data_IF_921689966112
#
_entry.id   IF_921689966112
#
_cell.length_a   1.000
_cell.length_b   1.000
_cell.length_c   1.000
_cell.angle_alpha   90.00
_cell.angle_beta   90.00
_cell.angle_gamma   90.00
#
_symmetry.space_group_name_H-M   'P 1'
#
loop_
_entity.id
_entity.type
_entity.pdbx_description
1 polymer ?
#
# COMPACT_ATOMS: atom_id res chain seq x y z
N UNK A 1 -24.69 -94.22 107.36
CA UNK A 1 -24.39 -93.94 105.71
C UNK A 1 -23.05 -93.55 104.98
N UNK A 2 -21.57 -92.99 104.71
CA UNK A 2 -21.01 -92.23 103.96
C UNK A 2 -21.73 -92.23 102.81
N UNK A 3 -21.97 -91.41 101.81
CA UNK A 3 -22.74 -91.12 100.63
C UNK A 3 -21.27 -90.29 100.45
N UNK A 4 -20.41 -90.78 99.79
CA UNK A 4 -19.36 -90.39 98.51
C UNK A 4 -19.56 -89.84 97.65
N UNK A 5 -19.32 -88.55 97.54
CA UNK A 5 -19.78 -87.73 95.76
C UNK A 5 -18.93 -88.66 94.62
N UNK A 6 -19.44 -89.15 94.06
CA UNK A 6 -18.72 -89.99 93.00
C UNK A 6 -18.69 -88.98 91.37
N UNK A 7 -17.57 -88.45 91.69
CA UNK A 7 -16.99 -87.54 90.47
C UNK A 7 -16.50 -88.79 89.30
N UNK A 8 -17.70 -88.62 88.06
CA UNK A 8 -17.30 -89.31 86.93
C UNK A 8 -16.29 -88.17 86.31
N UNK A 9 -15.21 -88.78 85.75
CA UNK A 9 -14.12 -88.10 85.92
C UNK A 9 -14.25 -88.64 83.87
N UNK A 10 -14.72 -87.56 82.64
CA UNK A 10 -14.08 -88.44 81.82
C UNK A 10 -13.30 -87.14 81.27
N UNK A 11 -12.02 -88.39 81.35
CA UNK A 11 -10.59 -88.00 81.12
C UNK A 11 -10.06 -88.01 78.96
N UNK A 12 -10.11 -87.14 78.76
CA UNK A 12 -9.65 -87.12 77.26
C UNK A 12 -8.52 -86.62 77.22
N UNK A 13 -7.84 -86.74 75.93
CA UNK A 13 -6.43 -85.78 75.28
C UNK A 13 -7.20 -85.10 74.30
N UNK A 14 -6.00 -83.49 74.76
CA UNK A 14 -6.72 -82.54 73.74
C UNK A 14 -5.02 -81.89 73.43
N UNK A 15 -5.40 -81.29 72.84
CA UNK A 15 -4.03 -80.12 71.91
C UNK A 15 -4.62 -78.74 72.59
N UNK A 16 -3.26 -78.26 73.18
CA UNK A 16 -3.46 -77.04 73.21
C UNK A 16 -2.96 -75.95 72.54
N UNK A 17 -4.29 -75.00 72.16
CA UNK A 17 -3.46 -74.21 70.98
C UNK A 17 -3.29 -72.75 71.28
N UNK A 18 -3.29 -72.15 70.80
CA UNK A 18 -3.05 -70.41 71.05
C UNK A 18 -4.40 -69.85 70.31
N UNK A 19 -5.05 -68.70 70.69
CA UNK A 19 -6.27 -68.38 70.72
C UNK A 19 -6.30 -67.60 69.17
N UNK A 20 -5.26 -67.37 68.65
CA UNK A 20 -4.77 -66.56 68.15
C UNK A 20 -3.54 -66.84 67.12
N UNK A 21 -3.38 -66.92 65.97
CA UNK A 21 -2.10 -67.75 65.49
C UNK A 21 -2.35 -66.74 63.89
N UNK A 22 -0.80 -66.21 63.93
CA UNK A 22 -0.20 -65.84 62.47
C UNK A 22 0.52 -66.62 61.97
N UNK A 23 0.31 -66.50 60.59
CA UNK A 23 1.58 -66.89 59.84
C UNK A 23 2.30 -66.02 58.88
N UNK A 24 3.03 -65.43 59.32
CA UNK A 24 3.94 -64.03 58.62
C UNK A 24 4.34 -64.30 57.73
N UNK A 25 4.10 -64.08 55.97
CA UNK A 25 5.16 -64.26 54.63
C UNK A 25 5.55 -62.56 54.48
N UNK A 26 6.64 -62.68 53.70
CA UNK A 26 6.93 -61.46 52.80
C UNK A 26 5.85 -61.48 51.79
N UNK A 27 5.61 -60.31 51.77
CA UNK A 27 3.93 -59.93 50.54
C UNK A 27 4.99 -59.59 49.37
N UNK A 28 6.16 -59.60 49.09
CA UNK A 28 7.14 -59.51 47.79
C UNK A 28 8.41 -60.31 47.77
N UNK A 29 8.56 -60.63 47.00
CA UNK A 29 9.64 -61.50 46.96
C UNK A 29 10.83 -60.42 46.79
N UNK A 30 11.92 -61.19 47.19
CA UNK A 30 13.31 -60.57 47.30
C UNK A 30 14.18 -60.91 48.41
N UNK A 31 15.38 -60.93 48.56
CA UNK A 31 16.42 -61.49 49.14
C UNK A 31 16.70 -60.86 51.31
N UNK A 32 16.52 -61.49 51.84
CA UNK A 32 16.52 -61.04 53.77
C UNK A 32 17.56 -60.66 53.73
N UNK A 33 17.62 -59.40 53.86
CA UNK A 33 18.74 -58.65 54.41
C UNK A 33 19.04 -58.55 56.52
N UNK A 34 17.79 -58.66 57.02
CA UNK A 34 17.70 -58.61 58.16
C UNK A 34 16.90 -59.01 58.85
N UNK A 35 17.06 -60.35 60.14
CA UNK A 35 15.91 -60.54 61.06
C UNK A 35 16.36 -60.37 62.06
N UNK A 36 15.31 -59.21 62.87
CA UNK A 36 15.41 -58.58 64.36
C UNK A 36 15.01 -59.51 65.12
N UNK A 37 14.04 -60.65 65.11
CA UNK A 37 13.69 -61.73 66.43
C UNK A 37 14.42 -62.96 66.19
N UNK A 38 14.37 -63.66 67.46
CA UNK A 38 14.41 -64.75 67.88
C UNK A 38 13.50 -65.64 68.25
N UNK A 39 13.14 -66.92 68.06
CA UNK A 39 12.59 -67.51 69.07
C UNK A 39 12.44 -67.43 69.99
N UNK A 40 10.97 -67.45 70.93
CA UNK A 40 10.61 -66.78 72.28
C UNK A 40 10.81 -65.56 72.52
N UNK A 41 11.22 -64.85 71.51
CA UNK A 41 11.06 -63.44 71.73
C UNK A 41 9.23 -62.71 71.54
N UNK A 42 9.21 -61.95 72.80
CA UNK A 42 7.83 -61.42 72.60
C UNK A 42 8.06 -59.71 71.92
N UNK A 43 6.99 -59.79 71.18
CA UNK A 43 7.48 -58.84 70.13
C UNK A 43 6.00 -57.80 70.13
N UNK A 44 5.90 -56.98 69.81
CA UNK A 44 4.63 -55.77 70.00
C UNK A 44 3.96 -55.61 68.00
N UNK A 45 2.87 -55.21 67.88
CA UNK A 45 1.82 -54.83 66.79
C UNK A 45 3.04 -54.13 66.56
N UNK A 46 3.07 -54.14 64.63
CA UNK A 46 3.81 -53.26 63.79
C UNK A 46 5.47 -53.19 64.40
N UNK A 47 5.89 -54.19 65.11
CA UNK A 47 7.03 -54.39 64.99
C UNK A 47 7.90 -54.92 64.09
N UNK A 48 8.87 -54.53 63.39
CA UNK A 48 9.42 -55.09 62.21
C UNK A 48 10.19 -56.47 62.59
N UNK A 49 10.09 -57.17 62.00
CA UNK A 49 10.37 -58.64 62.82
C UNK A 49 11.55 -59.35 61.97
N UNK A 50 11.25 -58.77 60.06
CA UNK A 50 12.26 -59.12 59.24
C UNK A 50 12.35 -57.76 57.69
N UNK A 51 13.32 -57.84 57.61
CA UNK A 51 13.30 -57.04 56.37
C UNK A 51 14.37 -57.30 55.12
N UNK A 52 13.73 -57.08 53.88
CA UNK A 52 14.52 -57.71 52.63
C UNK A 52 15.34 -56.81 52.49
N UNK A 53 16.16 -57.03 51.49
CA UNK A 53 16.83 -55.72 50.94
C UNK A 53 16.03 -55.08 50.01
N UNK A 54 16.12 -53.81 50.35
CA UNK A 54 15.58 -52.73 49.52
C UNK A 54 16.16 -52.01 48.77
N UNK A 55 17.30 -52.29 48.20
CA UNK A 55 18.13 -50.60 47.44
C UNK A 55 17.65 -50.87 45.94
N UNK A 56 17.14 -51.24 45.86
CA UNK A 56 16.60 -51.86 44.19
C UNK A 56 14.79 -50.96 44.18
N UNK A 57 14.12 -51.09 45.43
CA UNK A 57 12.79 -50.57 46.22
C UNK A 57 13.40 -49.34 46.15
N UNK A 58 13.97 -48.86 46.88
CA UNK A 58 14.42 -47.67 46.98
C UNK A 58 14.49 -46.73 45.93
N UNK A 59 15.76 -47.39 45.01
CA UNK A 59 15.68 -46.87 43.73
C UNK A 59 14.84 -46.50 42.83
N UNK A 60 13.88 -47.50 42.61
CA UNK A 60 12.27 -47.76 42.11
C UNK A 60 11.37 -46.40 42.66
N UNK A 61 11.41 -45.78 43.72
CA UNK A 61 10.50 -44.84 44.57
C UNK A 61 11.41 -43.48 43.70
N UNK A 62 12.54 -43.62 44.15
CA UNK A 62 12.82 -42.48 43.73
C UNK A 62 13.09 -42.03 42.00
N UNK A 63 13.35 -43.09 41.09
CA UNK A 63 13.07 -43.54 40.10
C UNK A 63 11.47 -42.49 39.82
N UNK A 64 10.72 -43.28 40.51
CA UNK A 64 8.93 -42.79 40.26
C UNK A 64 8.78 -41.24 40.67
N UNK A 65 9.67 -41.04 41.57
CA UNK A 65 9.18 -39.60 42.06
C UNK A 65 10.32 -38.58 41.29
N UNK A 66 11.44 -38.95 40.83
CA UNK A 66 11.82 -38.17 39.03
C UNK A 66 10.55 -38.13 37.77
N UNK A 67 10.16 -38.99 38.03
CA UNK A 67 9.35 -39.02 36.56
C UNK A 67 7.89 -38.07 36.66
N UNK A 68 7.37 -38.03 38.35
CA UNK A 68 6.34 -37.36 38.66
C UNK A 68 6.34 -36.25 38.88
N UNK A 69 7.82 -35.79 39.41
CA UNK A 69 8.49 -34.28 39.39
C UNK A 69 8.61 -33.78 37.82
N UNK A 70 8.84 -34.95 37.09
CA UNK A 70 8.69 -34.65 35.25
C UNK A 70 7.48 -34.23 34.86
N UNK A 71 6.45 -35.13 35.01
CA UNK A 71 5.14 -34.65 34.47
C UNK A 71 4.78 -33.21 34.64
N UNK A 72 5.12 -33.60 36.00
CA UNK A 72 4.14 -32.14 36.94
C UNK A 72 5.21 -30.98 36.26
N UNK A 73 6.61 -30.49 36.46
CA UNK A 73 7.11 -29.72 35.39
C UNK A 73 7.00 -29.45 33.75
N UNK A 74 6.48 -30.86 33.25
CA UNK A 74 5.84 -30.17 31.77
C UNK A 74 4.32 -30.00 32.14
N UNK A 75 3.41 -30.56 32.85
CA UNK A 75 2.50 -29.67 33.18
C UNK A 75 2.25 -27.86 33.37
N UNK A 76 3.37 -27.98 34.60
CA UNK A 76 3.62 -26.42 34.89
C UNK A 76 3.95 -25.29 33.95
N UNK A 77 4.96 -25.78 32.75
CA UNK A 77 5.64 -25.21 31.35
C UNK A 77 4.51 -25.12 30.55
N UNK A 78 3.45 -26.19 30.55
CA UNK A 78 1.97 -26.28 29.74
C UNK A 78 1.31 -24.87 29.90
N UNK A 79 1.03 -24.71 31.39
CA UNK A 79 0.54 -23.78 32.05
C UNK A 79 1.11 -21.87 32.11
N UNK A 80 2.33 -22.12 32.12
CA UNK A 80 2.96 -21.04 32.42
C UNK A 80 2.90 -19.80 30.96
N UNK A 81 2.65 -21.10 29.86
CA UNK A 81 2.38 -20.42 28.68
C UNK A 81 4.05 -19.78 27.93
N UNK A 82 3.76 -19.46 26.48
CA UNK A 82 4.88 -18.92 25.97
C UNK A 82 6.02 -17.79 26.09
N UNK A 83 7.19 -18.07 25.60
CA UNK A 83 8.43 -17.65 26.80
C UNK A 83 8.39 -15.74 26.69
N UNK A 84 8.36 -15.01 27.85
CA UNK A 84 8.39 -13.60 27.26
C UNK A 84 9.13 -12.72 26.32
N UNK A 85 10.14 -13.06 25.89
CA UNK A 85 11.16 -12.82 24.99
C UNK A 85 10.59 -13.52 23.61
N UNK A 86 9.74 -14.64 23.18
CA UNK A 86 9.43 -14.87 22.67
C UNK A 86 8.20 -14.20 21.93
N UNK A 87 7.55 -13.54 23.07
CA UNK A 87 5.84 -12.71 22.81
C UNK A 87 6.43 -11.55 22.47
N UNK A 88 7.62 -10.74 22.90
CA UNK A 88 8.15 -9.40 22.88
C UNK A 88 8.99 -9.50 20.94
N UNK A 89 9.78 -10.65 20.90
CA UNK A 89 10.00 -10.67 19.26
C UNK A 89 8.76 -10.31 18.42
N UNK A 90 7.55 -11.55 19.18
CA UNK A 90 6.69 -11.10 17.64
C UNK A 90 5.68 -10.30 18.15
N UNK A 91 5.47 -9.17 18.87
CA UNK A 91 4.89 -7.77 19.14
C UNK A 91 6.01 -6.71 18.49
N UNK A 92 7.18 -7.13 18.59
CA UNK A 92 8.32 -6.13 17.79
C UNK A 92 7.79 -6.34 16.27
N UNK A 93 8.01 -7.40 15.68
CA UNK A 93 7.34 -7.84 14.14
C UNK A 93 6.31 -7.26 13.55
N UNK A 94 5.25 -7.03 14.72
CA UNK A 94 4.33 -6.81 14.94
C UNK A 94 3.92 -5.37 14.37
N UNK A 95 4.76 -4.45 15.44
CA UNK A 95 4.70 -3.08 15.42
C UNK A 95 5.49 -2.32 14.13
N UNK A 96 6.41 -3.29 13.88
CA UNK A 96 7.17 -3.29 12.07
C UNK A 96 6.59 -3.26 10.96
N UNK A 97 5.40 -4.42 11.07
CA UNK A 97 4.46 -4.54 9.98
C UNK A 97 3.62 -3.73 10.13
N UNK A 98 2.74 -2.60 11.29
CA UNK A 98 2.21 -1.61 11.22
C UNK A 98 2.84 -0.16 10.62
N UNK A 99 3.67 -0.30 11.53
CA UNK A 99 4.54 0.78 10.69
C UNK A 99 4.95 0.69 9.07
N UNK A 100 5.42 -0.50 8.51
CA UNK A 100 5.97 -0.28 6.95
C UNK A 100 4.26 0.22 6.43
N UNK A 101 3.03 -0.16 7.06
CA UNK A 101 1.64 -0.41 6.74
C UNK A 101 1.07 1.76 6.49
N UNK A 102 1.53 2.28 7.46
CA UNK A 102 1.35 3.20 8.05
C UNK A 102 2.46 4.08 6.70
N UNK A 103 3.56 3.75 6.63
CA UNK A 103 4.29 4.45 5.54
C UNK A 103 4.05 4.64 4.54
N UNK A 104 3.10 2.91 4.06
CA UNK A 104 2.67 2.40 2.43
C UNK A 104 1.48 3.61 2.18
N UNK A 105 0.52 3.57 3.35
CA UNK A 105 -0.79 4.53 3.43
C UNK A 105 -0.05 6.21 3.36
N UNK A 106 0.77 6.38 3.88
CA UNK A 106 1.16 7.99 3.76
C UNK A 106 1.68 8.38 2.27
N UNK A 107 2.48 6.96 1.82
CA UNK A 107 3.25 7.69 0.44
C UNK A 107 4.69 7.73 0.99
N UNK A 108 5.76 7.05 -0.23
CA UNK A 108 6.75 7.41 0.11
C UNK A 108 7.29 9.16 -0.76
N UNK A 109 6.14 9.87 -0.91
CA UNK A 109 6.21 11.18 -1.54
C UNK A 109 7.10 12.13 -0.69
N UNK A 110 8.16 12.47 -0.82
CA UNK A 110 9.09 13.59 -0.11
C UNK A 110 8.03 15.12 0.15
N UNK A 111 8.22 16.13 0.60
CA UNK A 111 7.14 17.33 0.95
C UNK A 111 8.28 18.15 -0.57
N UNK A 112 9.27 17.74 -1.07
CA UNK A 112 9.88 18.67 -1.77
C UNK A 112 8.97 18.16 -3.35
N UNK A 113 8.98 16.94 -3.47
CA UNK A 113 8.02 16.03 -4.64
C UNK A 113 7.00 16.48 -4.74
N UNK A 114 5.85 16.58 -3.51
CA UNK A 114 4.66 17.21 -3.64
C UNK A 114 4.67 18.80 -3.61
N UNK A 115 5.37 19.69 -3.57
CA UNK A 115 5.79 21.10 -3.48
C UNK A 115 6.33 20.83 -5.46
N UNK A 116 7.10 20.91 -6.12
CA UNK A 116 7.04 20.45 -7.06
C UNK A 116 6.20 20.19 -8.16
N UNK A 117 5.26 18.83 -7.99
CA UNK A 117 3.81 18.28 -8.45
C UNK A 117 2.69 19.59 -8.31
N UNK A 118 2.49 20.37 -7.42
CA UNK A 118 1.84 21.72 -7.22
C UNK A 118 2.57 22.60 -7.95
N UNK A 119 3.69 23.10 -8.14
CA UNK A 119 4.27 23.83 -8.47
C UNK A 119 3.89 23.72 -10.67
N UNK A 120 4.18 22.65 -10.26
CA UNK A 120 3.72 21.97 -11.99
C UNK A 120 2.12 22.24 -12.97
N UNK A 121 1.45 21.85 -11.67
CA UNK A 121 0.18 22.07 -12.18
C UNK A 121 -0.62 23.49 -12.11
N UNK A 122 -0.08 24.37 -10.89
CA UNK A 122 -0.32 25.90 -10.85
C UNK A 122 0.33 26.67 -12.46
N UNK A 123 1.39 26.14 -13.10
CA UNK A 123 1.88 26.78 -14.07
C UNK A 123 1.12 25.87 -15.24
N UNK A 124 0.58 24.98 -15.23
CA UNK A 124 -0.79 24.45 -16.31
C UNK A 124 -1.78 25.06 -16.36
N UNK A 125 -2.17 25.43 -15.04
CA UNK A 125 -3.21 25.87 -15.17
C UNK A 125 -3.31 27.46 -15.31
N UNK A 126 -2.15 28.15 -14.80
CA UNK A 126 -2.04 29.27 -15.82
C UNK A 126 -1.61 29.79 -17.18
N UNK A 127 -1.00 28.45 -17.42
CA UNK A 127 -0.90 28.34 -18.80
C UNK A 127 -2.12 28.73 -19.79
N UNK A 128 -3.12 27.64 -19.33
CA UNK A 128 -4.61 27.54 -19.52
C UNK A 128 -5.51 28.64 -19.76
N UNK A 129 -5.26 29.44 -18.67
CA UNK A 129 -5.97 30.57 -17.73
C UNK A 129 -5.58 31.70 -18.83
N UNK A 130 -3.92 31.82 -19.40
CA UNK A 130 -3.39 32.67 -20.27
C UNK A 130 -4.18 32.47 -21.51
N UNK A 131 -4.47 31.14 -22.25
CA UNK A 131 -5.06 31.07 -23.22
C UNK A 131 -6.78 31.33 -23.51
N UNK A 132 -7.22 31.08 -22.28
CA UNK A 132 -8.82 31.17 -21.90
C UNK A 132 -8.84 32.73 -22.18
N UNK A 133 -7.88 33.07 -21.17
CA UNK A 133 -8.12 34.95 -20.64
C UNK A 133 -6.81 35.77 -21.28
N UNK A 134 -6.85 36.14 -22.86
CA UNK A 134 -5.23 37.06 -23.05
C UNK A 134 -5.53 37.81 -22.13
N UNK A 135 -3.77 38.59 -21.82
CA UNK A 135 -3.90 39.53 -21.10
C UNK A 135 -4.64 40.39 -21.50
N UNK A 136 -5.26 41.43 -20.76
CA UNK A 136 -5.84 43.29 -20.95
C UNK A 136 -4.27 43.76 -22.10
N UNK A 137 -3.33 43.75 -21.52
CA UNK A 137 -1.84 44.22 -22.73
C UNK A 137 -1.93 43.60 -23.78
N UNK A 138 -1.88 42.22 -23.81
CA UNK A 138 -2.05 41.62 -25.29
C UNK A 138 -3.29 42.27 -25.97
N UNK A 139 -4.71 41.87 -25.51
CA UNK A 139 -5.70 42.69 -26.34
C UNK A 139 -5.66 44.24 -26.67
N UNK A 140 -5.27 44.87 -25.59
CA UNK A 140 -4.85 46.51 -26.01
C UNK A 140 -3.86 46.77 -27.04
N UNK A 141 -2.82 45.75 -27.29
CA UNK A 141 -2.03 45.83 -28.51
C UNK A 141 -1.96 45.63 -29.43
N UNK A 142 -3.20 44.06 -29.55
CA UNK A 142 -3.88 43.69 -30.81
C UNK A 142 -4.74 44.81 -31.44
N UNK A 143 -5.66 45.57 -30.46
CA UNK A 143 -6.34 46.08 -30.99
C UNK A 143 -5.99 47.50 -31.80
N UNK A 144 -5.20 47.97 -30.78
CA UNK A 144 -4.20 49.53 -31.42
C UNK A 144 -3.70 49.23 -32.50
N UNK A 145 -3.19 47.82 -32.62
CA UNK A 145 -2.45 47.57 -34.23
C UNK A 145 -3.55 47.77 -35.70
N UNK A 146 -5.05 47.24 -35.14
CA UNK A 146 -5.90 47.21 -36.03
C UNK A 146 -6.81 48.69 -35.85
N UNK A 147 -6.60 49.34 -34.80
CA UNK A 147 -6.65 50.80 -35.07
C UNK A 147 -6.02 51.77 -36.04
N UNK A 148 -4.58 51.20 -35.90
CA UNK A 148 -3.34 52.05 -36.63
C UNK A 148 -3.83 51.44 -38.26
N UNK A 149 -3.59 50.05 -38.33
CA UNK A 149 -4.03 49.84 -40.01
C UNK A 149 -5.36 50.20 -40.46
N UNK A 150 -6.83 50.50 -39.70
CA UNK A 150 -7.39 51.67 -40.35
C UNK A 150 -7.37 53.32 -40.81
N UNK A 151 -6.51 53.46 -40.06
CA UNK A 151 -6.13 54.71 -39.63
C UNK A 151 -5.56 54.83 -41.06
N UNK A 152 -3.99 53.80 -41.18
CA UNK A 152 -3.53 53.74 -42.27
C UNK A 152 -3.95 53.72 -43.47
N UNK A 153 -5.45 53.23 -43.61
CA UNK A 153 -6.15 52.61 -44.56
C UNK A 153 -6.54 53.92 -45.28
N UNK A 154 -7.14 54.27 -44.23
CA UNK A 154 -8.23 55.48 -44.84
C UNK A 154 -7.41 56.78 -45.10
N UNK A 155 -5.82 56.92 -44.46
CA UNK A 155 -4.84 58.15 -44.82
C UNK A 155 -4.35 57.74 -46.70
N UNK A 156 -4.39 56.49 -46.65
CA UNK A 156 -3.52 55.86 -48.14
C UNK A 156 -4.65 55.99 -49.14
N UNK A 157 -5.63 55.65 -49.12
CA UNK A 157 -7.02 56.35 -49.73
C UNK A 157 -7.43 57.26 -49.99
N UNK A 158 -7.23 58.09 -49.19
CA UNK A 158 -7.19 59.71 -49.30
C UNK A 158 -5.92 60.86 -50.04
N UNK A 159 -5.15 60.21 -49.52
CA UNK A 159 -4.10 60.27 -50.40
C UNK A 159 -3.89 60.22 -51.95
N UNK A 160 -4.25 58.64 -52.19
CA UNK A 160 -4.20 57.81 -53.60
C UNK A 160 -5.29 58.98 -54.53
N UNK A 161 -6.67 59.17 -53.62
CA UNK A 161 -7.53 59.42 -54.50
C UNK A 161 -6.72 61.10 -54.65
N UNK A 162 -6.34 61.71 -54.08
CA UNK A 162 -5.95 62.74 -54.40
C UNK A 162 -4.91 63.01 -55.40
N UNK A 163 -4.15 62.07 -55.40
CA UNK A 163 -3.11 61.77 -56.96
C UNK A 163 -3.64 61.59 -57.99
N UNK A 164 -4.55 60.51 -58.04
CA UNK A 164 -5.40 60.34 -59.30
C UNK A 164 -6.07 61.81 -59.60
N UNK A 165 -6.46 62.65 -58.71
CA UNK A 165 -7.80 63.39 -58.70
C UNK A 165 -6.70 64.94 -59.56
N UNK A 166 -5.43 65.04 -59.36
CA UNK A 166 -4.22 66.11 -59.67
C UNK A 166 -3.83 65.37 -60.93
N UNK A 167 -4.04 64.16 -61.31
CA UNK A 167 -3.30 63.35 -62.68
C UNK A 167 -4.15 63.69 -63.82
N UNK A 168 -5.35 63.41 -63.03
CA UNK A 168 -6.71 64.03 -63.83
C UNK A 168 -6.68 65.52 -64.36
N UNK A 169 -6.63 65.92 -63.33
CA UNK A 169 -6.14 67.86 -63.68
C UNK A 169 -5.38 68.14 -64.65
N UNK A 170 -4.18 67.45 -64.51
CA UNK A 170 -3.03 68.06 -65.34
C UNK A 170 -3.38 67.19 -66.19
N UNK A 171 -3.77 65.93 -66.95
CA UNK A 171 -4.47 65.59 -68.38
C UNK A 171 -5.85 66.58 -69.16
N UNK A 172 -6.45 67.09 -68.44
CA UNK A 172 -7.27 67.90 -68.69
C UNK A 172 -6.73 69.75 -69.04
N UNK A 173 -5.68 69.70 -68.50
CA UNK A 173 -4.66 71.16 -68.79
C UNK A 173 -3.96 70.98 -70.09
N UNK A 174 -3.69 69.72 -69.97
CA UNK A 174 -2.63 69.42 -71.35
C UNK A 174 -4.02 69.39 -72.87
N UNK A 175 -4.84 68.57 -72.50
CA UNK A 175 -5.96 68.67 -73.90
C UNK A 175 -6.49 69.99 -73.89
N UNK A 176 -6.27 70.59 -73.01
CA UNK A 176 -6.95 72.20 -73.18
C UNK A 176 -5.81 73.07 -74.05
N UNK A 177 -4.58 72.31 -73.47
CA UNK A 177 -3.49 73.27 -74.20
C UNK A 177 -3.18 72.61 -75.60
N UNK A 178 -3.24 71.54 -76.12
CA UNK A 178 -3.26 70.53 -76.98
C UNK A 178 -4.18 71.42 -77.87
N UNK A 179 -5.60 71.53 -77.71
CA UNK A 179 -6.61 71.73 -78.15
C UNK A 179 -6.16 73.74 -78.63
N UNK A 180 -5.75 74.72 -78.28
CA UNK A 180 -5.02 75.80 -78.01
C UNK A 180 -3.66 75.65 -79.30
N UNK A 181 -2.61 75.00 -78.81
CA UNK A 181 -2.01 74.71 -80.25
C UNK A 181 -2.28 74.57 -81.66
N UNK A 182 -3.38 73.20 -81.49
CA UNK A 182 -3.76 73.26 -82.65
C UNK A 182 -4.68 74.26 -83.60
N UNK A 183 -5.11 74.83 -83.01
CA UNK A 183 -5.97 76.24 -83.21
C UNK A 183 -4.83 77.48 -83.90
N UNK A 184 -3.39 77.27 -82.91
CA UNK A 184 -2.61 78.24 -83.57
C UNK A 184 -2.14 77.71 -84.83
N UNK A 185 -1.68 76.34 -84.37
CA UNK A 185 -0.98 75.78 -85.66
C UNK A 185 -1.73 75.92 -86.94
N UNK A 186 -3.05 75.92 -86.78
CA UNK A 186 -4.46 75.94 -87.82
C UNK A 186 -4.00 77.05 -88.85
N UNK A 187 -4.30 78.09 -87.61
CA UNK A 187 -3.82 79.86 -87.82
C UNK A 187 -2.72 80.06 -88.72
N UNK A 188 -1.69 79.74 -88.01
CA UNK A 188 -0.27 80.32 -88.66
C UNK A 188 -0.10 79.47 -90.00
N UNK A 189 -0.57 78.27 -90.06
CA UNK A 189 -0.30 77.21 -91.40
C UNK A 189 -1.31 78.11 -92.71
N UNK A 190 -2.74 78.39 -92.11
CA UNK A 190 -3.39 79.15 -92.99
C UNK A 190 -2.97 80.46 -93.18
N UNK A 191 -2.19 81.48 -92.49
CA UNK A 191 -1.61 82.38 -93.28
C UNK A 191 -0.26 82.53 -93.47
N UNK A 192 0.60 81.42 -93.78
CA UNK A 192 1.85 81.27 -93.96
C UNK A 192 1.55 80.83 -95.50
N UNK A 193 0.39 79.84 -95.38
CA UNK A 193 -0.22 79.68 -97.70
C UNK A 193 -0.47 80.59 -98.20
N UNK A 194 -1.01 81.79 -97.73
CA UNK A 194 -1.72 82.24 -98.19
C UNK A 194 -0.41 83.76 -98.44
N UNK A 195 0.27 83.55 -97.71
CA UNK A 195 1.66 84.29 -97.80
C UNK A 195 2.34 84.12 -99.09
N UNK A 196 3.17 82.64 -99.05
CA UNK A 196 3.75 81.92 -100.19
C UNK A 196 2.35 82.17 -101.78
N UNK A 197 1.81 81.91 -101.39
CA UNK A 197 0.42 81.93 -102.69
C UNK A 197 0.08 83.69 -103.32
N UNK A 198 -0.40 84.29 -102.53
CA UNK A 198 -0.45 85.82 -102.95
C UNK A 198 0.50 86.19 -102.50
N UNK A 199 1.56 86.36 -101.44
CA UNK A 199 2.68 87.76 -101.41
C UNK A 199 1.77 89.20 -100.77
N UNK A 200 0.73 88.98 -100.14
CA UNK A 200 0.15 89.70 -99.38
C UNK A 200 0.17 89.48 -98.28
N UNK A 201 -0.11 90.56 -97.11
CA UNK A 201 -0.32 90.29 -95.68
C UNK A 201 -1.85 89.75 -95.17
N UNK A 202 -1.74 88.81 -94.76
CA UNK A 202 -2.82 87.60 -94.25
C UNK A 202 -4.18 88.46 -93.47
N UNK A 203 -3.17 89.36 -91.98
CA UNK A 203 -4.22 90.47 -91.44
C UNK A 203 -4.89 91.59 -92.37
N UNK A 204 -4.70 91.97 -93.41
CA UNK A 204 -4.45 93.46 -93.93
C UNK A 204 -4.29 93.17 -95.37
N UNK A 205 -4.89 92.50 -96.32
CA UNK A 205 -4.34 91.74 -97.84
C UNK A 205 -4.14 93.23 -98.23
N UNK A 206 -5.37 94.46 -98.34
CA UNK A 206 -5.19 95.56 -99.23
C UNK A 206 -4.92 96.87 -97.95
N UNK A 207 -3.87 98.01 -98.70
CA UNK A 207 -3.69 99.30 -97.94
C UNK A 207 -3.93 100.44 -98.74
N UNK A 208 -4.82 101.58 -98.42
CA UNK A 208 -5.02 102.49 -98.64
C UNK A 208 -4.05 104.09 -98.85
N UNK A 209 -3.76 104.22 -99.98
CA UNK A 209 -2.90 105.93 -100.23
C UNK A 209 -3.44 106.48 -99.61
N UNK A 210 -2.86 107.95 -99.20
CA UNK A 210 -3.08 109.26 -99.06
C UNK A 210 -4.16 109.77 -100.12
N UNK A 211 -4.39 109.11 -100.99
CA UNK A 211 -5.31 109.29 -102.03
C UNK A 211 -6.80 108.52 -102.13
N UNK A 212 -6.65 107.38 -101.21
CA UNK A 212 -8.00 106.70 -101.36
C UNK A 212 -7.93 105.47 -102.17
N UNK A 213 -7.24 105.24 -102.40
CA UNK A 213 -6.84 104.21 -103.80
C UNK A 213 -6.17 103.15 -102.98
N UNK A 214 -6.52 102.26 -103.31
CA UNK A 214 -6.81 100.61 -102.14
C UNK A 214 -5.53 99.98 -103.68
N UNK A 215 -4.40 99.68 -102.82
CA UNK A 215 -2.88 98.76 -103.17
C UNK A 215 -2.80 97.59 -102.58
N UNK A 216 -2.22 96.58 -103.02
CA UNK A 216 -2.27 95.29 -102.16
C UNK A 216 -0.60 95.85 -101.32
N UNK A 217 -1.65 95.43 -100.17
CA UNK A 217 0.18 95.10 -98.72
C UNK A 217 0.68 93.73 -99.09
N UNK A 218 1.96 94.00 -99.82
CA UNK A 218 2.80 93.62 -100.28
C UNK A 218 3.85 93.10 -98.79
N UNK A 219 4.00 92.09 -98.18
CA UNK A 219 4.70 91.47 -97.16
C UNK A 219 6.19 91.73 -97.51
N UNK A 220 6.75 92.39 -96.95
CA UNK A 220 8.70 92.36 -97.18
C UNK A 220 8.77 91.14 -96.74
N UNK A 221 10.64 91.01 -97.06
CA UNK A 221 11.38 89.98 -96.86
C UNK A 221 11.07 89.35 -94.91
N UNK A 222 11.27 90.28 -94.63
CA UNK A 222 11.27 90.35 -93.06
C UNK A 222 10.22 89.93 -92.57
N UNK A 223 8.90 90.05 -92.88
CA UNK A 223 7.71 89.92 -93.00
C UNK A 223 7.30 88.45 -93.00
N UNK A 224 7.96 87.95 -94.23
CA UNK A 224 7.28 86.30 -94.76
C UNK A 224 8.23 85.85 -93.64
N UNK A 225 9.41 86.23 -93.41
CA UNK A 225 9.95 85.05 -92.35
C UNK A 225 9.49 85.04 -90.95
N UNK A 226 9.05 86.08 -90.77
CA UNK A 226 7.88 86.38 -89.53
C UNK A 226 7.05 85.47 -89.56
N UNK A 227 5.85 84.93 -90.97
CA UNK A 227 5.14 84.85 -90.93
C UNK A 227 5.72 82.69 -90.26
N UNK A 228 6.89 82.60 -91.57
CA UNK A 228 7.49 81.69 -91.35
C UNK A 228 7.83 80.87 -90.15
N UNK A 229 8.47 81.52 -89.28
CA UNK A 229 9.11 81.36 -87.92
C UNK A 229 7.97 81.18 -86.88
N UNK A 230 6.93 81.70 -87.66
CA UNK A 230 5.46 82.09 -86.79
C UNK A 230 4.94 80.06 -86.68
N UNK A 231 4.77 79.48 -88.07
CA UNK A 231 4.50 78.38 -88.38
C UNK A 231 5.81 77.50 -87.19
N UNK A 232 6.91 77.82 -87.90
CA UNK A 232 7.60 76.83 -87.46
C UNK A 232 7.15 76.99 -85.58
N UNK A 233 7.44 77.85 -85.12
CA UNK A 233 7.30 78.16 -83.51
C UNK A 233 5.79 77.22 -83.86
N UNK A 234 4.57 77.51 -83.85
CA UNK A 234 3.56 77.19 -83.77
C UNK A 234 3.22 75.15 -84.02
N UNK A 235 4.33 75.23 -85.38
CA UNK A 235 4.35 73.27 -85.29
C UNK A 235 4.92 72.53 -84.05
N UNK A 236 6.31 73.19 -83.62
CA UNK A 236 6.95 73.13 -82.48
C UNK A 236 6.40 72.74 -81.05
N UNK A 237 5.50 73.84 -81.08
CA UNK A 237 4.49 74.05 -79.85
C UNK A 237 3.34 72.79 -80.36
N UNK A 238 2.89 72.53 -81.07
CA UNK A 238 2.08 71.62 -81.11
C UNK A 238 2.53 70.44 -80.74
N UNK A 239 3.49 69.64 -81.41
CA UNK A 239 4.44 68.64 -81.00
C UNK A 239 4.58 68.60 -79.53
N UNK A 240 4.90 69.59 -79.26
CA UNK A 240 5.27 69.73 -77.74
C UNK A 240 3.46 69.36 -76.83
N UNK A 241 2.37 70.15 -76.75
CA UNK A 241 1.40 69.84 -76.76
C UNK A 241 0.92 68.39 -76.62
N UNK A 242 1.24 67.61 -77.82
CA UNK A 242 1.29 66.56 -77.88
C UNK A 242 1.48 65.66 -77.44
N UNK A 243 2.96 65.82 -77.06
CA UNK A 243 3.72 64.96 -75.89
C UNK A 243 3.48 65.04 -74.63
N UNK A 244 2.83 66.48 -73.94
CA UNK A 244 2.68 66.53 -72.83
C UNK A 244 1.20 66.07 -72.11
N UNK A 245 0.55 65.89 -73.69
CA UNK A 245 -0.70 65.09 -73.36
C UNK A 245 -0.81 63.39 -72.96
N UNK A 246 0.38 63.43 -74.07
CA UNK A 246 0.32 61.67 -73.76
C UNK A 246 1.32 61.28 -71.95
N UNK A 247 2.12 62.34 -71.84
CA UNK A 247 3.04 62.34 -70.63
C UNK A 247 1.82 62.35 -69.60
N UNK A 248 0.68 63.05 -69.67
CA UNK A 248 -0.38 63.35 -68.44
C UNK A 248 -0.60 62.33 -68.55
N UNK A 249 -1.37 61.53 -69.49
CA UNK A 249 -1.89 60.50 -69.83
C UNK A 249 -1.50 58.97 -69.00
N UNK A 250 -0.08 58.94 -68.83
CA UNK A 250 0.98 57.64 -68.41
C UNK A 250 1.04 58.29 -67.20
N UNK A 251 0.71 59.55 -66.73
CA UNK A 251 0.51 59.80 -65.16
C UNK A 251 -0.34 59.69 -64.59
N UNK A 252 -1.26 59.56 -65.27
CA UNK A 252 -3.09 59.33 -65.07
C UNK A 252 -3.09 57.88 -64.51
N UNK A 253 -2.89 57.23 -65.54
CA UNK A 253 -2.60 55.71 -65.58
C UNK A 253 -2.04 55.09 -64.80
N UNK A 254 -0.65 55.61 -64.75
CA UNK A 254 0.34 54.97 -62.95
C UNK A 254 -0.70 55.99 -61.98
N UNK A 255 -1.22 56.73 -61.81
CA UNK A 255 -1.61 57.21 -60.36
C UNK A 255 -2.78 56.43 -60.25
N UNK A 256 -3.54 55.77 -61.29
CA UNK A 256 -4.74 54.59 -60.66
C UNK A 256 -4.16 53.24 -60.32
N UNK A 257 -3.01 53.03 -61.23
CA UNK A 257 -2.60 51.30 -60.76
C UNK A 257 -1.84 51.83 -59.13
N UNK A 258 -1.07 52.84 -58.99
CA UNK A 258 -0.94 52.69 -57.71
C UNK A 258 -1.80 53.05 -56.57
N UNK A 259 -2.87 54.09 -56.97
CA UNK A 259 -4.13 53.67 -55.96
C UNK A 259 -4.40 52.48 -55.60
N UNK A 260 -4.55 51.52 -56.82
CA UNK A 260 -5.18 50.10 -56.44
C UNK A 260 -4.29 48.98 -55.96
N UNK A 261 -2.82 49.55 -56.02
CA UNK A 261 -2.08 48.80 -55.25
C UNK A 261 -1.49 49.07 -53.88
N UNK A 262 -1.67 50.60 -53.37
CA UNK A 262 -1.45 51.15 -52.46
C UNK A 262 -3.11 50.33 -50.99
N UNK A 263 -3.78 50.86 -51.86
CA UNK A 263 -5.06 50.02 -51.30
C UNK A 263 -5.04 48.88 -50.55
N UNK A 264 -4.66 47.90 -51.84
CA UNK A 264 -4.88 46.20 -51.73
C UNK A 264 -3.67 46.01 -50.75
N UNK A 265 -2.08 46.52 -50.45
CA UNK A 265 -1.18 46.83 -49.52
C UNK A 265 -1.84 46.80 -47.95
N UNK A 266 -2.31 48.27 -48.14
CA UNK A 266 -3.23 48.51 -46.80
C UNK A 266 -4.26 47.63 -46.54
N UNK A 267 -5.56 47.32 -47.06
CA UNK A 267 -6.65 46.46 -46.90
C UNK A 267 -6.05 45.24 -46.27
N UNK A 268 -4.47 44.83 -46.90
CA UNK A 268 -3.74 43.32 -46.60
C UNK A 268 -2.95 43.55 -45.17
N UNK A 269 -2.60 44.57 -44.82
CA UNK A 269 -2.02 44.93 -42.94
C UNK A 269 -3.48 45.00 -41.90
N UNK A 270 -4.71 45.93 -42.74
CA UNK A 270 -5.50 45.57 -41.46
C UNK A 270 -6.48 44.13 -41.75
N UNK A 271 -6.73 43.31 -42.40
CA UNK A 271 -6.63 42.09 -42.43
C UNK A 271 -5.52 40.82 -41.62
N UNK A 272 -4.12 41.46 -41.91
CA UNK A 272 -3.46 40.58 -41.23
C UNK A 272 -3.43 41.43 -39.55
N UNK A 273 -3.52 42.30 -38.86
CA UNK A 273 -4.05 42.95 -37.93
C UNK A 273 -5.22 42.37 -37.04
N UNK A 274 -6.33 42.40 -37.64
CA UNK A 274 -7.92 41.93 -37.49
C UNK A 274 -7.27 39.85 -37.59
N UNK A 275 -6.86 39.16 -38.23
CA UNK A 275 -6.19 38.09 -37.91
C UNK A 275 -5.42 37.58 -36.45
N UNK A 276 -4.70 38.36 -36.08
CA UNK A 276 -4.12 38.54 -34.90
C UNK A 276 -4.80 38.57 -33.53
N UNK A 277 -5.98 40.31 -33.68
CA UNK A 277 -6.60 39.83 -32.57
C UNK A 277 -7.70 39.08 -32.68
N UNK A 278 -8.11 38.17 -33.61
CA UNK A 278 -9.24 37.00 -33.78
C UNK A 278 -7.92 35.71 -33.10
N UNK A 279 -7.08 35.78 -33.65
CA UNK A 279 -6.57 34.62 -32.83
C UNK A 279 -5.53 34.51 -31.36
N UNK A 280 -6.31 35.63 -31.02
CA UNK A 280 -5.97 35.96 -29.78
C UNK A 280 -7.28 35.60 -28.59
N UNK A 281 -8.50 36.66 -29.17
CA UNK A 281 -9.63 36.33 -28.51
C UNK A 281 -10.22 34.75 -29.12
N UNK A 282 -9.72 33.93 -29.92
CA UNK A 282 -10.30 32.64 -30.13
C UNK A 282 -9.25 31.47 -30.26
N UNK A 283 -8.22 31.52 -28.75
CA UNK A 283 -7.23 30.35 -29.35
C UNK A 283 -8.40 29.28 -29.63
N UNK A 284 -7.47 28.47 -30.63
CA UNK A 284 -7.89 26.85 -31.48
C UNK A 284 -8.32 26.02 -30.12
N UNK A 285 -9.07 25.37 -30.58
CA UNK A 285 -9.97 24.11 -30.13
C UNK A 285 -8.78 23.48 -29.66
N UNK A 286 -8.20 23.05 -30.43
CA UNK A 286 -6.67 21.96 -29.87
C UNK A 286 -5.60 22.77 -29.16
N UNK A 287 -5.14 24.01 -29.44
CA UNK A 287 -4.53 24.66 -27.83
C UNK A 287 -5.18 24.36 -26.75
N UNK A 288 -6.53 24.73 -26.60
CA UNK A 288 -7.27 24.41 -25.60
C UNK A 288 -6.99 23.03 -24.87
N UNK A 289 -7.16 21.77 -25.44
CA UNK A 289 -7.76 21.07 -25.41
C UNK A 289 -6.24 20.49 -25.28
N UNK A 290 -4.82 20.67 -25.96
CA UNK A 290 -3.51 20.70 -25.30
C UNK A 290 -2.89 21.46 -23.64
N UNK A 291 -3.57 22.71 -23.41
CA UNK A 291 -3.32 22.60 -21.85
C UNK A 291 -3.98 22.24 -21.08
N UNK A 292 -5.39 21.74 -21.39
CA UNK A 292 -6.65 20.92 -20.56
C UNK A 292 -5.42 19.52 -20.18
N UNK A 293 -5.07 18.56 -21.43
CA UNK A 293 -4.14 17.74 -21.41
C UNK A 293 -2.70 17.83 -20.34
N UNK A 294 -2.30 18.85 -20.34
CA UNK A 294 -1.61 19.06 -19.48
C UNK A 294 -1.86 19.46 -18.06
N UNK A 295 -2.71 20.35 -17.56
CA UNK A 295 -3.43 19.82 -16.04
C UNK A 295 -3.86 18.88 -15.72
N UNK A 296 -4.77 17.71 -16.99
CA UNK A 296 -5.22 16.58 -16.27
C UNK A 296 -3.45 15.88 -16.20
N UNK A 297 -2.75 15.88 -16.76
CA UNK A 297 -1.23 14.87 -16.13
C UNK A 297 -1.01 15.62 -15.11
N UNK A 298 -0.81 16.61 -14.61
CA UNK A 298 -0.42 17.59 -13.51
C UNK A 298 -1.08 16.80 -12.47
N UNK A 299 -2.21 16.94 -12.61
CA UNK A 299 -3.24 16.43 -11.44
C UNK A 299 -2.87 15.48 -10.98
N UNK A 300 -3.11 14.54 -12.09
CA UNK A 300 -2.77 13.27 -12.24
C UNK A 300 -1.37 12.77 -11.37
N UNK A 301 -0.22 13.27 -11.86
CA UNK A 301 1.10 13.31 -10.71
C UNK A 301 1.10 13.55 -9.79
N UNK A 302 0.22 14.84 -9.50
CA UNK A 302 -0.12 15.28 -7.77
C UNK A 302 -0.90 13.85 -7.36
N UNK A 303 -1.84 13.61 -7.26
CA UNK A 303 -2.70 12.62 -7.38
C UNK A 303 -2.00 11.01 -6.57
N UNK A 304 -0.76 11.10 -7.51
CA UNK A 304 -0.16 9.53 -7.17
C UNK A 304 0.47 9.55 -6.52
N UNK A 305 1.44 11.07 -6.31
CA UNK A 305 2.27 11.24 -5.21
C UNK A 305 1.57 11.51 -3.78
N UNK A 306 0.31 11.96 -3.98
CA UNK A 306 -0.39 12.58 -2.54
C UNK A 306 -1.88 10.99 -1.88
N UNK A 307 -1.81 10.11 -3.19
CA UNK A 307 -2.95 9.04 -3.20
C UNK A 307 -1.75 7.62 -1.94
N UNK A 308 -0.87 7.53 -1.87
CA UNK A 308 -0.26 6.78 -0.58
C UNK A 308 0.23 5.58 -1.88
N UNK A 309 0.36 4.46 -1.24
CA UNK A 309 0.94 3.07 -1.77
C UNK A 309 -0.18 2.99 -2.95
N UNK A 310 -0.41 2.10 -3.71
CA UNK A 310 -1.14 1.64 -4.50
C UNK A 310 -2.10 1.03 -3.62
N UNK A 311 -3.51 0.81 -3.85
CA UNK A 311 -4.28 -0.07 -3.65
C UNK A 311 -3.93 -1.62 -3.19
N UNK A 312 -2.98 -2.16 -4.13
CA UNK A 312 -2.34 -3.45 -3.91
C UNK A 312 -0.99 -3.44 -3.29
N UNK A 313 -0.25 -2.55 -2.78
CA UNK A 313 0.75 -2.28 -1.97
C UNK A 313 0.16 -2.39 -0.77
N UNK A 314 -1.09 -1.00 -0.36
CA UNK A 314 -1.81 -1.12 1.04
C UNK A 314 -2.15 -2.62 1.09
N UNK A 315 -3.31 -3.15 0.39
CA UNK A 315 -3.76 -4.68 0.74
C UNK A 315 -2.41 -5.74 1.37
N UNK A 316 -1.44 -5.12 0.42
CA UNK A 316 -0.08 -6.69 0.68
C UNK A 316 0.32 -6.13 2.70
N UNK A 317 0.49 -4.96 2.51
CA UNK A 317 0.95 -4.78 3.90
C UNK A 317 0.06 -4.82 5.14
N UNK A 318 -1.60 -4.70 4.44
CA UNK A 318 -2.55 -5.21 5.79
C UNK A 318 -2.12 -6.65 5.62
N UNK A 319 -2.50 -7.30 4.79
CA UNK A 319 -2.53 -8.94 4.99
C UNK A 319 -0.96 -9.42 5.49
N UNK A 320 0.09 -9.02 5.49
CA UNK A 320 0.73 -8.73 6.47
C UNK A 320 0.78 -8.64 7.75
N UNK A 321 0.22 -7.38 8.13
CA UNK A 321 -0.09 -7.28 9.65
C UNK A 321 -1.04 -8.49 9.88
N UNK A 322 -2.36 -8.71 9.94
CA UNK A 322 -2.66 -9.59 9.74
C UNK A 322 -2.22 -10.78 9.92
N UNK A 323 -1.51 -11.24 9.57
CA UNK A 323 -0.38 -12.49 9.38
C UNK A 323 0.20 -12.74 10.99
N UNK A 324 1.06 -11.46 11.21
CA UNK A 324 1.85 -11.52 12.54
C UNK A 324 0.47 -11.00 13.59
N UNK A 325 -0.47 -10.61 13.54
CA UNK A 325 -1.71 -10.23 14.39
C UNK A 325 -2.18 -12.14 14.79
N UNK A 326 -2.20 -12.44 13.97
CA UNK A 326 -2.93 -14.40 14.11
C UNK A 326 -1.39 -14.90 14.17
N UNK A 327 -0.11 -14.76 14.25
CA UNK A 327 0.76 -15.49 14.84
C UNK A 327 1.18 -14.91 16.16
N UNK A 328 0.94 -13.73 16.46
CA UNK A 328 0.73 -13.46 17.94
C UNK A 328 -0.25 -14.20 18.85
N UNK A 329 -1.42 -13.98 18.37
CA UNK A 329 -2.24 -14.84 18.79
C UNK A 329 -2.34 -15.79 19.04
N UNK A 330 -2.12 -16.62 18.34
CA UNK A 330 -1.50 -18.02 18.00
C UNK A 330 -0.74 -18.39 19.52
N UNK A 331 0.24 -17.50 19.05
CA UNK A 331 1.68 -17.89 20.50
C UNK A 331 0.92 -17.60 21.60
N UNK A 332 -0.28 -16.74 21.99
CA UNK A 332 -0.32 -16.06 23.22
C UNK A 332 -1.81 -17.26 23.53
N UNK A 333 -2.14 -18.18 22.97
CA UNK A 333 -3.54 -18.93 22.69
C UNK A 333 -3.08 -19.88 23.88
N UNK A 334 -3.96 -20.19 24.98
CA UNK A 334 -4.14 -21.08 25.94
C UNK A 334 -3.75 -22.36 25.58
N UNK A 335 -3.16 -22.97 26.10
CA UNK A 335 -3.13 -25.23 25.67
C UNK A 335 -4.38 -25.24 25.25
N UNK A 336 -4.81 -26.49 24.31
CA UNK A 336 -5.94 -27.04 24.39
C UNK A 336 -6.52 -27.85 25.70
N UNK A 337 -7.83 -27.87 25.58
CA UNK A 337 -8.18 -28.69 26.82
C UNK A 337 -7.53 -30.31 26.81
N UNK A 338 -7.29 -30.76 25.79
CA UNK A 338 -6.98 -31.81 25.62
C UNK A 338 -5.52 -32.46 26.05
N UNK A 339 -4.67 -30.97 25.46
CA UNK A 339 -3.18 -31.20 26.39
C UNK A 339 -2.88 -30.78 27.32
N UNK A 340 -3.71 -30.11 28.01
CA UNK A 340 -3.71 -30.26 29.89
C UNK A 340 -4.45 -31.32 30.11
N UNK A 341 -5.42 -31.87 29.74
CA UNK A 341 -5.91 -33.03 30.45
C UNK A 341 -4.75 -34.47 29.92
N UNK A 342 -4.13 -34.14 28.89
CA UNK A 342 -3.15 -35.32 28.35
C UNK A 342 -1.68 -35.09 29.49
N UNK A 343 -1.52 -33.91 29.79
CA UNK A 343 -0.61 -33.94 30.80
C UNK A 343 -1.10 -33.87 32.21
N UNK A 344 -2.25 -33.85 32.84
CA UNK A 344 -2.59 -33.93 33.90
C UNK A 344 -2.96 -35.85 34.04
N UNK A 345 -3.46 -36.36 33.07
CA UNK A 345 -3.61 -38.02 33.18
C UNK A 345 -1.73 -38.37 33.42
N UNK A 346 -0.70 -37.79 32.89
CA UNK A 346 0.06 -37.99 33.16
C UNK A 346 1.16 -38.20 34.13
N UNK A 347 0.46 -36.84 34.87
CA UNK A 347 0.89 -36.58 36.83
C UNK A 347 0.36 -37.64 37.08
N UNK A 348 -1.49 -38.17 37.22
CA UNK A 348 -2.18 -39.04 37.80
C UNK A 348 -1.51 -39.97 37.25
N UNK A 349 -0.74 -40.49 36.15
CA UNK A 349 -0.54 -42.04 36.23
C UNK A 349 1.01 -41.92 36.72
N UNK A 350 2.45 -40.97 36.97
CA UNK A 350 3.21 -41.21 37.87
C UNK A 350 2.74 -40.92 39.26
N UNK A 351 2.02 -40.48 39.20
CA UNK A 351 1.61 -40.11 41.39
C UNK A 351 1.19 -41.96 41.24
N UNK A 352 0.67 -42.78 40.36
CA UNK A 352 -0.02 -44.21 40.93
C UNK A 352 1.02 -44.91 40.43
N UNK A 353 2.36 -44.68 39.89
CA UNK A 353 2.71 -45.41 39.57
C UNK A 353 4.14 -45.06 41.15
N UNK A 354 4.42 -44.06 41.44
CA UNK A 354 4.89 -43.46 42.74
C UNK A 354 4.03 -44.49 44.48
N UNK A 355 2.99 -44.38 43.66
CA UNK A 355 2.31 -44.96 44.96
C UNK A 355 2.22 -46.26 45.24
N UNK A 356 2.52 -46.89 43.59
CA UNK A 356 2.89 -48.97 43.74
C UNK A 356 3.96 -49.01 44.42
N UNK A 357 5.07 -47.92 43.87
CA UNK A 357 6.59 -48.17 44.56
C UNK A 357 6.84 -47.84 46.28
N UNK A 358 6.11 -47.17 46.35
CA UNK A 358 5.78 -46.88 48.01
C UNK A 358 5.14 -47.85 48.50
N UNK A 359 4.24 -48.68 48.24
CA UNK A 359 3.53 -49.61 48.81
C UNK A 359 4.69 -51.12 48.63
N UNK A 360 5.19 -51.12 47.23
CA UNK A 360 6.20 -52.17 47.28
C UNK A 360 7.47 -52.57 48.49
N UNK A 361 7.81 -50.98 48.26
CA UNK A 361 8.90 -50.49 49.36
C UNK A 361 8.46 -50.76 50.73
N UNK A 362 7.15 -50.75 51.03
CA UNK A 362 6.57 -51.08 52.60
C UNK A 362 6.31 -52.49 52.78
N UNK A 363 5.92 -53.36 51.72
CA UNK A 363 5.77 -54.45 52.00
C UNK A 363 6.63 -55.48 51.69
N UNK A 364 8.23 -55.05 51.52
CA UNK A 364 9.29 -55.57 51.90
C UNK A 364 9.97 -55.71 53.55
N UNK A 365 8.67 -55.14 54.00
CA UNK A 365 9.36 -55.46 55.67
C UNK A 365 8.15 -56.17 56.13
N UNK A 366 8.50 -57.21 56.99
CA UNK A 366 7.75 -57.91 58.00
C UNK A 366 7.51 -57.51 59.22
N UNK A 367 6.22 -57.00 59.29
CA UNK A 367 5.65 -56.45 60.71
C UNK A 367 4.83 -57.62 61.46
N UNK A 368 4.93 -57.33 63.02
CA UNK A 368 3.78 -57.96 63.74
C UNK A 368 2.71 -57.77 63.56
N UNK A 369 1.46 -58.66 63.40
CA UNK A 369 0.00 -57.88 63.15
C UNK A 369 -0.99 -57.63 64.59
N UNK A 370 -0.41 -58.45 65.68
CA UNK A 370 -0.88 -58.27 67.21
C UNK A 370 0.57 -58.69 68.08
N UNK A 371 0.25 -57.96 69.05
CA UNK A 371 1.16 -58.62 70.23
C UNK A 371 1.24 -59.86 70.30
N UNK A 372 2.34 -60.69 70.56
CA UNK A 372 2.61 -62.20 71.03
C UNK A 372 3.75 -62.44 70.68
N UNK A 373 4.77 -63.78 71.15
CA UNK A 373 5.42 -64.68 71.46
C UNK A 373 6.11 -65.20 70.42
N UNK A 374 7.23 -65.31 69.34
CA UNK A 374 7.44 -66.19 68.25
C UNK A 374 7.72 -67.17 68.53
N UNK A 375 6.71 -68.24 68.12
CA UNK A 375 7.01 -69.88 68.51
C UNK A 375 8.05 -69.48 67.31
N UNK A 376 8.55 -70.02 66.12
CA UNK A 376 9.31 -69.69 65.24
C UNK A 376 9.93 -69.16 64.18
N UNK A 377 11.03 -68.99 63.74
CA UNK A 377 11.81 -68.26 62.62
C UNK A 377 12.33 -69.15 61.94
N UNK A 378 11.66 -69.52 60.56
CA UNK A 378 12.33 -70.35 59.51
C UNK A 378 12.85 -69.51 58.44
N UNK A 379 13.34 -68.78 58.71
CA UNK A 379 14.46 -67.48 57.90
C UNK A 379 15.62 -67.34 57.87
N UNK A 380 17.11 -66.99 57.17
CA UNK A 380 18.03 -66.64 57.74
C UNK A 380 18.51 -65.54 56.82
N UNK A 381 19.25 -64.73 57.14
CA UNK A 381 19.95 -63.61 56.28
C UNK A 381 20.06 -64.17 54.72
N UNK A 382 20.14 -63.74 53.87
CA UNK A 382 20.88 -63.94 52.57
C UNK A 382 19.23 -64.89 52.06
N UNK A 383 18.40 -65.67 52.68
CA UNK A 383 17.68 -66.52 52.03
C UNK A 383 16.86 -65.63 50.99
N UNK A 384 16.14 -66.10 49.73
CA UNK A 384 15.37 -65.63 48.89
C UNK A 384 13.94 -65.86 49.62
N UNK A 385 13.21 -65.00 49.75
CA UNK A 385 12.05 -64.83 50.27
C UNK A 385 11.10 -65.25 49.13
N UNK A 386 10.01 -66.14 48.56
CA UNK A 386 9.57 -66.09 47.59
C UNK A 386 8.09 -65.08 47.82
N UNK A 387 7.13 -64.51 46.93
CA UNK A 387 5.94 -63.93 47.54
C UNK A 387 5.23 -65.10 47.41
N UNK A 388 4.68 -65.58 48.79
CA UNK A 388 3.52 -66.58 48.78
C UNK A 388 2.68 -66.21 48.53
N UNK A 389 1.90 -66.51 47.65
CA UNK A 389 0.52 -66.24 46.88
C UNK A 389 -0.73 -67.11 48.01
N UNK A 390 -1.08 -67.08 49.60
CA UNK A 390 -2.24 -67.45 49.77
C UNK A 390 -2.11 -69.14 49.76
N UNK A 391 -1.07 -69.72 49.62
CA UNK A 391 -1.19 -71.17 50.24
C UNK A 391 -1.23 -71.45 51.32
N UNK A 392 -1.73 -71.89 52.11
CA UNK A 392 -1.95 -72.54 53.44
C UNK A 392 -0.87 -72.36 54.25
N UNK A 393 -0.39 -71.38 54.86
CA UNK A 393 0.86 -71.32 55.42
C UNK A 393 1.01 -72.22 56.79
N UNK A 394 1.68 -73.17 56.83
CA UNK A 394 1.45 -73.96 57.95
C UNK A 394 3.06 -73.54 58.82
N UNK A 395 3.04 -74.36 59.81
CA UNK A 395 4.07 -73.29 60.96
C UNK A 395 5.47 -73.58 60.28
N UNK A 396 5.73 -74.74 59.62
CA UNK A 396 6.91 -74.97 58.84
C UNK A 396 7.69 -74.45 57.60
N UNK A 397 6.43 -73.73 56.72
CA UNK A 397 6.76 -72.84 55.63
C UNK A 397 6.03 -71.65 55.80
N UNK A 398 6.16 -71.20 56.74
CA UNK A 398 5.72 -69.71 57.19
C UNK A 398 7.26 -68.89 57.70
N UNK A 399 7.31 -67.83 57.01
CA UNK A 399 8.40 -66.72 57.73
C UNK A 399 9.07 -67.07 59.01
N UNK A 400 7.83 -66.38 59.27
CA UNK A 400 7.73 -66.47 60.93
C UNK A 400 6.57 -66.77 61.46
N UNK A 401 6.31 -67.64 62.54
CA UNK A 401 5.35 -67.93 63.09
C UNK A 401 4.93 -67.29 64.64
N UNK A 402 3.76 -67.00 64.76
CA UNK A 402 3.30 -65.82 65.75
C UNK A 402 2.53 -65.90 66.57
N UNK A 403 2.62 -66.51 67.45
CA UNK A 403 1.06 -66.48 68.72
C UNK A 403 0.55 -65.96 69.79
N UNK A 404 -0.96 -65.88 69.81
CA UNK A 404 -0.81 -64.91 70.80
C UNK A 404 -0.59 -65.78 72.48
N UNK A 405 0.26 -65.39 73.44
CA UNK A 405 0.13 -66.00 74.98
C UNK A 405 -0.16 -65.44 75.51
N UNK A 406 -1.76 -64.91 75.53
CA UNK A 406 -2.63 -64.24 76.31
C UNK A 406 -3.70 -65.34 76.73
N UNK A 407 -3.99 -66.06 75.47
CA UNK A 407 -5.58 -66.72 75.40
C UNK A 407 -5.31 -68.19 74.83
N UNK A 408 -5.40 -69.05 75.25
CA UNK A 408 -5.48 -70.37 74.93
C UNK A 408 -6.73 -71.48 74.77
N UNK A 409 -6.90 -71.97 73.74
CA UNK A 409 -8.13 -73.15 74.00
C UNK A 409 -7.41 -74.53 73.90
N UNK A 410 -8.37 -75.60 74.36
CA UNK A 410 -7.99 -76.92 74.11
C UNK A 410 -9.06 -77.43 73.33
N UNK A 411 -8.87 -78.22 72.27
CA UNK A 411 -9.84 -79.06 71.36
C UNK A 411 -9.34 -80.40 72.14
N UNK A 412 -10.57 -80.25 72.72
CA UNK A 412 -10.95 -82.12 73.52
C UNK A 412 -11.89 -83.01 72.59
N UNK A 413 -11.15 -83.87 72.02
CA UNK A 413 -12.03 -85.17 71.62
C UNK A 413 -12.77 -86.23 72.25
N UNK A 414 -14.36 -85.88 72.41
CA UNK A 414 -14.75 -86.90 73.50
C UNK A 414 -15.01 -87.70 71.81
N UNK A 415 -15.61 -89.09 72.64
CA UNK A 415 -16.14 -90.60 72.18
C UNK A 415 -17.76 -89.62 71.81
N UNK A 416 -18.36 -90.11 71.28
CA UNK A 416 -20.17 -90.02 71.14
C UNK A 416 -20.72 -90.60 72.25
N UNK A 417 -20.52 -91.37 72.75
CA UNK A 417 -20.83 -91.62 74.04
C UNK A 417 -20.57 -90.99 75.34
N UNK A 418 -19.46 -90.31 75.29
CA UNK A 418 -18.84 -89.92 76.49
C UNK A 418 -19.48 -87.64 76.34
N UNK A 419 -19.89 -87.50 75.02
CA UNK A 419 -20.36 -86.02 74.89
C UNK A 419 -21.79 -86.09 75.36
N UNK A 420 -22.74 -87.09 75.07
CA UNK A 420 -24.01 -87.29 76.25
C UNK A 420 -24.15 -86.75 77.74
N UNK A 421 -22.65 -86.85 78.23
CA UNK A 421 -22.67 -86.56 79.72
C UNK A 421 -21.76 -85.22 79.87
N UNK A 422 -21.37 -84.38 78.89
CA UNK A 422 -20.97 -82.70 79.14
C UNK A 422 -22.01 -81.89 78.63
N UNK A 423 -21.79 -80.62 79.30
CA UNK A 423 -22.92 -79.70 79.19
C UNK A 423 -21.80 -78.18 79.12
N UNK A 424 -22.41 -77.36 77.82
CA UNK A 424 -21.82 -76.40 77.90
C UNK A 424 -21.38 -75.39 79.01
N UNK A 425 -20.64 -74.64 79.67
CA UNK A 425 -20.06 -74.01 80.22
C UNK A 425 -19.44 -75.06 82.03
N UNK A 426 -19.49 -75.89 81.60
CA UNK A 426 -18.89 -77.16 82.62
C UNK A 426 -17.24 -76.61 83.10
N UNK A 427 -17.10 -76.77 84.17
CA UNK A 427 -15.70 -76.75 84.75
C UNK A 427 -14.96 -77.63 84.02
N UNK A 428 -13.85 -77.41 83.24
CA UNK A 428 -12.52 -78.05 83.13
C UNK A 428 -11.97 -78.15 83.85
N UNK A 429 -11.20 -79.14 83.99
CA UNK A 429 -9.58 -79.00 85.25
C UNK A 429 -8.72 -79.25 83.95
N UNK A 430 -7.57 -78.62 83.39
CA UNK A 430 -6.57 -78.20 82.58
C UNK A 430 -5.51 -78.77 82.79
#
# INVERSE_FOLDING_TARGET
MRVGDLMQTVSSSGQLQALRESYLNFATGGTIAEVRVTEGQKVRAGEVLASLDTSDLHQQVVQAEANLKSAQANLADLLDGPDPEEVRLAESQLEVAKLQLEQTKRGTATAAQIASARASLRSAQANLEMLKNPTAADREAAEQAVREAEIALQSTRNSASANKTNAELALQKAVDALTQAQVRYATAKSDWDFVQETGQNPANPETTTAQGEKIKNKVSDTQRQQYYDAFVQAEAALRTAEANVTQAQVAYDNAREQEIADVQRAEALLASAQRQLEALLNPTAAQIAQAEAQVAQAEAQLNALTSGGTQTDVAIAEQTVLQRQVALEELLAPPSEAEIAQAEAQVAQAEAALAAAKRELAAAQLVAPFDGTVAAVNITIGDSASASSGSAASADTAAIYLIDDSSYYVDVYFSEVDLAKLALDQRALV
#
